data_IF_826984313689
#
_entry.id   IF_826984313689
#
_cell.length_a   1.000
_cell.length_b   1.000
_cell.length_c   1.000
_cell.angle_alpha   90.00
_cell.angle_beta   90.00
_cell.angle_gamma   90.00
#
_symmetry.space_group_name_H-M   'P 1'
#
loop_
_entity.id
_entity.type
_entity.pdbx_description
1 polymer ?
#
# COMPACT_ATOMS: atom_id res chain seq x y z
N UNK A 1 -3.40 3.64 -11.00
CA UNK A 1 -3.40 4.87 -10.45
C UNK A 1 -2.48 5.84 -9.59
N UNK A 2 -2.11 7.02 -9.44
CA UNK A 2 -1.22 7.63 -8.87
C UNK A 2 -1.43 8.21 -7.23
N UNK A 3 -0.72 7.45 -6.23
CA UNK A 3 -0.95 8.25 -4.58
C UNK A 3 0.02 8.93 -4.17
N UNK A 4 -0.07 10.01 -3.54
CA UNK A 4 0.94 11.34 -3.20
C UNK A 4 0.99 11.89 -1.57
N UNK A 5 1.11 11.13 -0.72
CA UNK A 5 1.32 11.60 0.78
C UNK A 5 1.77 11.20 1.79
N UNK A 6 2.21 11.47 2.94
CA UNK A 6 2.43 11.14 3.98
C UNK A 6 2.36 10.10 4.45
N UNK A 7 3.66 9.27 5.06
CA UNK A 7 3.47 7.65 5.39
C UNK A 7 2.71 8.16 7.16
N UNK A 8 1.54 7.58 7.15
CA UNK A 8 0.76 7.60 8.33
C UNK A 8 1.63 6.14 9.32
N UNK A 9 1.51 5.72 9.05
CA UNK A 9 2.04 4.16 9.42
C UNK A 9 2.37 2.85 8.46
N UNK A 10 3.43 2.09 8.68
CA UNK A 10 3.71 1.15 8.10
C UNK A 10 3.65 -0.29 9.22
N UNK A 11 2.40 -0.92 8.52
CA UNK A 11 2.33 -2.41 9.21
C UNK A 11 2.84 -3.81 8.52
N UNK A 12 3.51 -4.51 8.86
CA UNK A 12 4.00 -5.58 8.46
C UNK A 12 2.75 -6.84 8.83
N UNK A 13 2.32 -7.54 7.73
CA UNK A 13 1.16 -8.65 7.92
C UNK A 13 1.78 -9.70 7.21
N UNK A 14 1.44 -11.00 7.61
CA UNK A 14 1.59 -12.01 6.69
C UNK A 14 0.35 -12.89 6.99
N UNK A 15 -0.40 -12.86 5.79
CA UNK A 15 -1.81 -13.77 5.52
C UNK A 15 -1.52 -15.23 4.61
N UNK A 16 -2.04 -16.42 5.19
CA UNK A 16 -1.27 -17.24 4.97
C UNK A 16 0.07 -17.76 4.29
N UNK A 17 0.62 -17.32 4.86
CA UNK A 17 2.36 -17.41 3.62
C UNK A 17 2.69 -16.59 3.11
N UNK A 18 1.31 -15.32 2.74
CA UNK A 18 1.76 -14.14 1.52
C UNK A 18 2.20 -13.30 2.59
N UNK A 19 3.56 -12.69 2.67
CA UNK A 19 3.93 -11.62 3.68
C UNK A 19 3.78 -10.25 2.51
N UNK A 20 3.43 -9.11 3.18
CA UNK A 20 3.48 -7.51 2.61
C UNK A 20 3.44 -6.86 3.59
N UNK A 21 3.56 -5.46 3.25
CA UNK A 21 3.61 -4.78 4.15
C UNK A 21 2.24 -3.81 3.48
N UNK A 22 1.19 -2.93 4.59
CA UNK A 22 0.27 -2.11 4.24
C UNK A 22 1.12 -0.69 4.40
N UNK A 23 0.78 -0.19 3.82
CA UNK A 23 1.43 1.31 4.20
C UNK A 23 0.10 2.14 4.34
N UNK A 24 -0.34 3.05 5.27
CA UNK A 24 -1.18 3.88 5.31
C UNK A 24 -0.35 5.09 4.92
N UNK A 25 -1.43 5.54 3.59
CA UNK A 25 -0.84 7.10 3.12
C UNK A 25 -1.90 7.77 3.49
N UNK A 26 -1.82 9.29 4.08
CA UNK A 26 -2.53 10.20 4.37
C UNK A 26 -2.26 11.54 2.82
N UNK A 27 -3.03 11.20 1.65
CA UNK A 27 -2.66 12.24 0.43
C UNK A 27 -3.13 13.58 1.26
N UNK A 28 -3.78 14.26 1.70
CA UNK A 28 -4.77 15.30 1.94
C UNK A 28 -5.39 15.79 3.49
N UNK A 29 -4.79 14.82 4.59
CA UNK A 29 -5.00 14.59 5.75
C UNK A 29 -6.77 14.47 6.13
N UNK A 30 -7.63 14.66 5.33
CA UNK A 30 -8.73 13.76 5.67
C UNK A 30 -9.04 12.57 4.95
N UNK A 31 -8.31 12.12 4.14
CA UNK A 31 -8.26 10.40 3.55
C UNK A 31 -7.19 9.89 3.76
N UNK A 32 -7.57 8.51 3.84
CA UNK A 32 -6.89 6.93 4.28
C UNK A 32 -6.75 6.63 2.82
N UNK A 33 -5.30 6.03 2.39
CA UNK A 33 -5.30 5.11 1.60
C UNK A 33 -4.39 3.94 2.48
N UNK A 34 -5.18 2.82 2.37
CA UNK A 34 -4.07 1.52 2.98
C UNK A 34 -3.95 0.90 1.44
N UNK A 35 -2.22 0.81 1.10
CA UNK A 35 -1.72 0.28 0.15
C UNK A 35 -0.56 -0.62 0.30
N UNK A 36 -0.96 -1.82 -0.04
CA UNK A 36 -0.31 -3.40 0.57
C UNK A 36 1.03 -3.10 -1.17
N UNK A 37 2.38 -3.35 0.04
CA UNK A 37 3.64 -3.68 -0.76
C UNK A 37 4.18 -5.47 -0.66
N UNK A 38 4.25 -5.93 -2.06
CA UNK A 38 4.28 -7.35 -1.45
C UNK A 38 5.49 -7.78 -2.82
N UNK A 39 6.13 -8.95 -1.68
CA UNK A 39 7.20 -8.98 -2.95
C UNK A 39 8.40 -8.69 -2.92
N UNK A 40 9.13 -8.01 -4.06
CA UNK A 40 10.72 -7.22 -4.11
C UNK A 40 9.65 -5.50 -3.79
N UNK A 41 8.74 -5.47 -3.69
CA UNK A 41 8.12 -3.97 -3.36
C UNK A 41 8.04 -3.52 -1.74
N UNK A 42 8.27 -4.56 -0.84
CA UNK A 42 8.71 -4.42 0.31
C UNK A 42 9.98 -4.22 0.82
N UNK A 43 10.76 -4.14 -0.42
CA UNK A 43 12.34 -3.39 -0.05
C UNK A 43 12.50 -2.28 -0.60
N UNK A 44 11.27 -1.81 -1.57
CA UNK A 44 11.74 -0.54 -2.11
C UNK A 44 10.64 0.44 -0.86
N UNK A 45 10.29 0.11 0.24
CA UNK A 45 10.10 0.64 1.35
C UNK A 45 11.37 0.67 2.13
N UNK A 46 12.36 0.20 1.81
CA UNK A 46 13.70 -0.10 2.62
C UNK A 46 13.93 1.92 3.07
N UNK A 47 13.76 1.97 4.22
CA UNK A 47 14.61 3.88 4.16
C UNK A 47 13.44 5.01 4.31
N UNK A 48 12.19 4.53 3.95
CA UNK A 48 11.14 5.05 4.38
C UNK A 48 10.50 5.06 5.78
N UNK A 49 9.87 5.72 6.65
CA UNK A 49 9.32 5.80 8.06
C UNK A 49 8.41 6.74 8.12
N UNK A 50 7.84 6.51 8.99
CA UNK A 50 6.35 7.18 9.16
C UNK A 50 6.55 8.55 9.40
N UNK A 51 6.05 9.99 8.90
CA UNK A 51 6.20 11.08 8.36
C UNK A 51 6.81 11.45 7.39
N UNK A 52 7.49 10.59 6.50
CA UNK A 52 7.78 10.79 5.07
C UNK A 52 6.60 10.80 4.06
N UNK A 53 6.87 11.95 3.04
CA UNK A 53 6.78 12.06 2.24
C UNK A 53 6.47 11.21 0.77
N UNK A 54 5.41 10.12 0.29
CA UNK A 54 5.65 9.29 -0.90
C UNK A 54 4.64 9.12 -2.07
N UNK A 55 5.45 9.36 -3.03
CA UNK A 55 4.51 9.08 -4.37
C UNK A 55 4.13 7.50 -4.73
N UNK A 56 3.23 6.47 -4.75
CA UNK A 56 3.30 5.25 -5.63
C UNK A 56 2.15 5.46 -6.69
N UNK A 57 2.36 4.75 -7.73
CA UNK A 57 1.79 4.34 -8.49
C UNK A 57 1.23 3.02 -8.03
N UNK A 58 -0.32 2.90 -7.82
CA UNK A 58 -0.98 1.55 -7.46
C UNK A 58 -1.99 1.06 -8.51
N UNK A 59 -2.39 0.23 -8.43
CA UNK A 59 -3.28 -0.88 -9.62
C UNK A 59 -4.15 -1.41 -8.49
N UNK A 60 -5.32 -1.16 -8.74
CA UNK A 60 -6.49 -1.88 -8.29
C UNK A 60 -6.41 -2.99 -8.68
N UNK A 61 -6.69 -3.77 -7.28
CA UNK A 61 -6.76 -5.44 -7.60
C UNK A 61 -7.60 -6.04 -7.07
N UNK A 62 -9.17 -5.90 -7.77
CA UNK A 62 -10.30 -6.54 -7.29
C UNK A 62 -9.94 -8.16 -7.02
N UNK A 63 -10.21 -8.69 -5.85
CA UNK A 63 -11.09 -10.28 -6.37
C UNK A 63 -11.84 -10.38 -4.91
N UNK A 64 -12.65 -11.36 -5.41
CA UNK A 64 -13.87 -12.20 -4.96
C UNK A 64 -13.37 -13.02 -3.74
N UNK A 65 -13.57 -12.98 -2.79
CA UNK A 65 -13.33 -14.33 -2.05
C UNK A 65 -14.05 -15.24 -2.66
N UNK A 66 -13.64 -16.89 -2.88
CA UNK A 66 -14.48 -17.88 -3.22
C UNK A 66 -15.03 -18.42 -1.95
N UNK A 67 -14.40 -18.41 -0.61
CA UNK A 67 -15.14 -18.86 0.65
C UNK A 67 -16.30 -17.97 1.31
N UNK A 68 -16.66 -16.61 0.64
CA UNK A 68 -17.06 -15.70 1.45
C UNK A 68 -18.05 -14.60 0.43
N UNK A 69 -17.98 -14.82 -0.63
CA UNK A 69 -18.37 -14.37 -2.05
C UNK A 69 -18.07 -12.90 -1.84
N UNK A 70 -17.58 -12.13 -0.65
CA UNK A 70 -17.22 -10.84 -0.47
C UNK A 70 -16.17 -10.13 -2.12
N UNK A 71 -16.40 -9.00 -2.53
CA UNK A 71 -15.43 -8.90 -3.18
C UNK A 71 -14.47 -7.80 -2.57
N UNK A 72 -13.36 -8.14 -2.71
CA UNK A 72 -12.28 -7.09 -1.77
C UNK A 72 -11.62 -6.10 -2.72
N UNK A 73 -11.67 -4.99 -3.15
CA UNK A 73 -10.53 -3.99 -3.60
C UNK A 73 -9.12 -3.82 -2.89
N UNK A 74 -8.28 -3.93 -3.02
CA UNK A 74 -7.01 -4.16 -2.81
C UNK A 74 -6.07 -2.76 -3.83
N UNK A 75 -5.45 -1.82 -2.98
CA UNK A 75 -4.49 -0.98 -3.91
C UNK A 75 -3.28 -1.63 -3.45
N UNK A 76 -2.64 -1.96 -5.20
CA UNK A 76 -1.13 -2.51 -4.84
C UNK A 76 -0.04 -1.78 -5.36
N UNK A 77 0.87 -1.55 -4.84
CA UNK A 77 1.75 -0.78 -5.15
C UNK A 77 2.35 -1.35 -6.79
N UNK A 78 2.53 -0.69 -7.76
CA UNK A 78 3.27 -1.09 -8.57
C UNK A 78 4.64 -0.29 -8.86
N UNK A 79 4.85 1.03 -8.74
CA UNK A 79 6.07 1.38 -8.47
C UNK A 79 6.15 2.65 -7.11
N UNK A 80 7.35 2.72 -6.68
CA UNK A 80 7.66 4.02 -5.51
C UNK A 80 8.04 4.91 -6.43
N UNK A 81 7.56 6.26 -6.61
CA UNK A 81 8.63 7.33 -7.33
C UNK A 81 8.56 8.73 -6.38
N UNK A 82 10.24 9.09 -6.25
CA UNK A 82 10.71 10.10 -5.19
C UNK A 82 9.61 11.36 -5.51
N UNK A 83 9.30 11.74 -4.11
CA UNK A 83 8.41 13.11 -3.92
C UNK A 83 9.37 14.29 -4.60
N UNK A 84 9.13 15.48 -5.37
CA UNK A 84 9.65 16.13 -5.48
C UNK A 84 9.92 17.35 -4.45
#
# INVERSE_FOLDING_TARGET
MTIKGTIEHIEYRNTAGYEKKVVTIMPDHRQRAFVEFRGRKMDDLHGYKENDEIQVNVLLEGKTSKNSGIQYNNMVVTEVVQAP
#
